data_IF_047696036586
#
_entry.id   IF_047696036586
#
_cell.length_a   1.000
_cell.length_b   1.000
_cell.length_c   1.000
_cell.angle_alpha   90.00
_cell.angle_beta   90.00
_cell.angle_gamma   90.00
#
_symmetry.space_group_name_H-M   'P 1'
#
loop_
_entity.id
_entity.type
_entity.pdbx_description
1 polymer ?
#
# COMPACT_ATOMS: atom_id res chain seq x y z
N UNK A 1 -6.83 0.63 -7.29
CA UNK A 1 -5.73 1.42 -6.41
C UNK A 1 -5.19 -0.43 -5.50
N UNK A 2 -6.16 -0.52 -5.48
CA UNK A 2 -5.75 -2.31 -4.68
C UNK A 2 -5.22 -3.41 -5.84
N UNK A 3 -5.85 -3.33 -6.93
CA UNK A 3 -5.04 -3.85 -7.75
C UNK A 3 -3.89 -3.92 -8.40
N UNK A 4 -3.55 -2.29 -8.18
CA UNK A 4 -1.59 -1.71 -8.52
C UNK A 4 -0.88 -1.83 -7.21
N UNK A 5 -1.72 -2.49 -6.33
CA UNK A 5 -0.66 -2.41 -5.06
C UNK A 5 -0.55 -0.71 -4.61
N UNK A 6 -1.25 -0.37 -5.03
CA UNK A 6 -1.11 1.24 -4.37
C UNK A 6 -1.24 1.56 -2.79
N UNK A 7 -0.70 1.83 -1.65
CA UNK A 7 -1.38 1.89 -0.63
C UNK A 7 -2.17 2.96 -0.29
N UNK A 8 -3.53 2.41 0.16
CA UNK A 8 -4.26 3.91 0.29
C UNK A 8 -5.59 3.66 1.85
N UNK A 9 -5.52 4.56 2.33
CA UNK A 9 -6.98 4.93 2.82
C UNK A 9 -8.04 5.64 1.97
N UNK A 10 -9.45 5.20 2.66
CA UNK A 10 -10.76 5.98 2.00
C UNK A 10 -11.41 6.88 3.38
N UNK A 11 -11.21 8.05 3.12
CA UNK A 11 -11.79 9.10 4.14
C UNK A 11 -13.13 9.43 3.53
N UNK A 12 -13.90 9.61 4.34
CA UNK A 12 -15.46 9.84 3.98
C UNK A 12 -16.03 11.06 4.58
N UNK A 13 -16.21 12.65 3.91
CA UNK A 13 -17.12 13.28 4.88
C UNK A 13 -18.57 13.21 4.25
N UNK A 14 -18.87 13.12 6.09
CA UNK A 14 -19.85 13.09 6.00
C UNK A 14 -21.36 14.09 5.99
N UNK A 15 -21.92 14.12 5.42
CA UNK A 15 -23.60 14.90 5.87
C UNK A 15 -24.26 15.18 7.15
N UNK A 16 -25.28 15.84 7.11
CA UNK A 16 -26.37 15.71 8.07
C UNK A 16 -26.81 14.28 8.21
N UNK A 17 -26.37 13.31 7.65
CA UNK A 17 -26.97 11.98 8.33
C UNK A 17 -25.73 10.90 8.57
N UNK A 18 -24.46 11.38 8.67
CA UNK A 18 -23.48 11.35 9.19
C UNK A 18 -22.42 12.51 10.26
N UNK A 19 -23.51 12.92 11.42
CA UNK A 19 -23.02 13.67 11.62
C UNK A 19 -21.73 13.30 12.57
N UNK A 20 -20.61 14.48 12.70
CA UNK A 20 -19.46 13.80 13.43
C UNK A 20 -18.08 13.25 12.13
N UNK A 21 -18.66 12.78 10.86
CA UNK A 21 -17.73 12.85 10.13
C UNK A 21 -17.38 13.88 9.03
N UNK A 22 -16.55 14.58 9.62
CA UNK A 22 -16.27 15.75 8.54
C UNK A 22 -14.51 16.08 8.53
N UNK A 23 -14.45 15.96 7.53
CA UNK A 23 -13.21 15.84 7.14
C UNK A 23 -12.29 17.52 7.24
N UNK A 24 -11.60 17.12 8.03
CA UNK A 24 -10.46 18.94 8.45
C UNK A 24 -9.39 18.59 6.98
N UNK A 25 -8.92 20.09 7.31
CA UNK A 25 -7.11 19.74 6.95
C UNK A 25 -6.26 19.28 7.79
N UNK A 26 -5.71 18.80 8.57
CA UNK A 26 -5.19 18.34 9.34
C UNK A 26 -5.29 16.46 9.06
N UNK A 27 -6.97 16.24 8.40
CA UNK A 27 -7.44 14.97 7.89
C UNK A 27 -6.38 14.57 6.75
N UNK A 28 -6.64 15.83 6.08
CA UNK A 28 -6.16 15.62 4.38
C UNK A 28 -4.62 15.72 4.36
N UNK A 29 -3.80 16.61 5.46
CA UNK A 29 -2.63 16.53 5.76
C UNK A 29 -1.87 14.92 5.83
N UNK A 30 -2.48 14.42 6.59
CA UNK A 30 -1.98 12.60 6.57
C UNK A 30 -1.84 12.41 5.26
N UNK A 31 -2.62 12.34 4.28
CA UNK A 31 -2.33 11.72 2.63
C UNK A 31 -1.29 12.73 1.73
N UNK A 32 -0.13 11.82 1.04
CA UNK A 32 0.64 12.57 0.39
C UNK A 32 -0.18 13.04 -0.78
N UNK A 33 -1.07 12.08 -1.40
CA UNK A 33 -1.96 12.40 -2.75
C UNK A 33 -3.51 11.91 -2.54
N UNK A 34 -4.42 12.95 -2.46
CA UNK A 34 -5.91 13.18 -2.59
C UNK A 34 -6.51 12.45 -4.09
N UNK A 35 -7.18 11.16 -4.16
CA UNK A 35 -7.99 11.16 -5.04
C UNK A 35 -9.64 11.45 -4.63
N UNK A 36 -10.14 12.09 -6.08
CA UNK A 36 -11.10 12.52 -5.77
C UNK A 36 -12.02 11.77 -7.32
N UNK A 37 -13.27 11.12 -6.80
CA UNK A 37 -14.04 10.71 -8.23
C UNK A 37 -14.28 11.97 -8.80
N UNK A 38 -14.14 11.56 -10.29
CA UNK A 38 -14.84 12.83 -11.34
C UNK A 38 -16.14 13.60 -11.30
N UNK A 39 -17.13 12.48 -10.36
CA UNK A 39 -18.34 13.14 -10.19
C UNK A 39 -18.69 13.78 -8.62
N UNK A 40 -17.78 13.76 -7.63
CA UNK A 40 -18.09 14.48 -6.77
C UNK A 40 -18.69 15.55 -6.53
N UNK A 41 -19.72 15.64 -5.70
CA UNK A 41 -20.94 17.38 -5.73
C UNK A 41 -20.36 17.43 -3.99
N UNK A 42 -19.10 18.11 -3.82
CA UNK A 42 -18.68 18.68 -2.72
C UNK A 42 -19.64 19.66 -1.89
N UNK A 43 -19.89 19.70 -0.96
CA UNK A 43 -20.31 21.11 -0.16
C UNK A 43 -19.42 22.31 -0.26
N UNK A 44 -19.59 23.47 0.44
CA UNK A 44 -19.10 24.19 0.14
C UNK A 44 -17.65 24.22 1.16
N UNK A 45 -17.64 23.60 2.08
CA UNK A 45 -16.82 23.47 2.97
C UNK A 45 -15.26 21.91 2.50
N UNK A 46 -15.54 21.24 1.79
CA UNK A 46 -15.38 20.43 1.68
C UNK A 46 -14.86 20.83 -0.09
N UNK A 47 -15.39 21.63 -0.96
CA UNK A 47 -14.83 22.43 -1.81
C UNK A 47 -13.90 23.37 -1.85
N UNK A 48 -13.68 24.14 -0.25
CA UNK A 48 -12.39 25.17 -0.41
C UNK A 48 -11.23 24.17 0.35
N UNK A 49 -11.69 22.91 0.80
CA UNK A 49 -10.37 21.85 1.60
C UNK A 49 -9.75 21.60 0.17
N UNK A 50 -10.58 21.17 -0.84
CA UNK A 50 -9.61 20.45 -2.11
C UNK A 50 -9.33 21.18 -2.81
N UNK A 51 -9.80 22.44 -2.55
CA UNK A 51 -9.44 23.57 -3.83
C UNK A 51 -8.00 23.63 -3.14
N UNK A 52 -7.69 23.84 -1.89
CA UNK A 52 -6.67 23.99 -1.51
C UNK A 52 -5.73 22.80 -1.34
N UNK A 53 -5.83 21.55 -1.34
CA UNK A 53 -5.22 20.54 -1.99
C UNK A 53 -4.43 20.73 -3.02
N UNK A 54 -6.24 21.28 -4.50
CA UNK A 54 -5.42 21.54 -6.15
C UNK A 54 -4.00 22.43 -5.78
N UNK A 55 -4.53 23.48 -5.32
CA UNK A 55 -3.06 24.68 -5.50
C UNK A 55 -1.67 23.76 -4.61
N UNK A 56 -1.80 23.08 -3.76
CA UNK A 56 -0.58 22.45 -3.62
C UNK A 56 -0.28 21.01 -4.22
N UNK A 57 -0.60 20.92 -5.30
CA UNK A 57 -0.45 19.59 -6.51
C UNK A 57 -0.76 18.12 -5.84
N UNK A 58 -1.62 18.54 -4.71
CA UNK A 58 -2.24 17.13 -3.66
C UNK A 58 -3.50 16.48 -4.23
N UNK A 59 -4.27 17.34 -5.14
CA UNK A 59 -5.60 16.41 -5.56
C UNK A 59 -5.54 16.17 -7.09
N UNK A 60 -5.78 14.80 -7.28
CA UNK A 60 -6.31 14.42 -8.54
C UNK A 60 -7.54 13.40 -8.73
N UNK A 61 -7.96 14.35 -9.73
CA UNK A 61 -9.28 13.21 -9.98
C UNK A 61 -9.19 12.01 -10.50
N UNK A 62 -9.73 11.21 -10.48
CA UNK A 62 -9.73 9.80 -10.56
C UNK A 62 -9.74 9.21 -12.29
N UNK A 63 -8.56 8.77 -12.76
CA UNK A 63 -8.88 8.58 -14.36
C UNK A 63 -8.37 7.70 -14.38
N UNK A 64 -7.59 6.91 -13.98
CA UNK A 64 -6.78 5.55 -13.80
C UNK A 64 -5.48 5.46 -13.20
N UNK A 65 -5.16 4.18 -13.14
CA UNK A 65 -3.77 4.30 -12.31
C UNK A 65 -2.43 5.01 -12.92
N UNK A 66 -2.43 5.33 -13.97
CA UNK A 66 -1.57 6.11 -14.42
C UNK A 66 -1.05 7.59 -13.91
N UNK A 67 -2.60 8.17 -13.45
CA UNK A 67 -2.40 9.61 -13.15
C UNK A 67 -1.73 9.26 -11.87
N UNK A 68 -1.88 7.92 -10.92
CA UNK A 68 -1.60 8.24 -9.64
C UNK A 68 0.05 8.03 -9.52
N UNK A 69 0.36 6.88 -10.61
CA UNK A 69 1.93 6.94 -10.83
C UNK A 69 2.65 7.71 -11.28
N UNK A 70 2.13 8.66 -11.99
CA UNK A 70 2.99 9.89 -12.27
C UNK A 70 3.18 10.80 -11.24
N UNK A 71 2.34 10.65 -10.20
CA UNK A 71 2.85 11.55 -8.70
C UNK A 71 3.53 10.77 -8.19
N UNK A 72 3.32 9.73 -7.51
CA UNK A 72 3.59 9.03 -6.67
C UNK A 72 4.50 7.69 -7.09
N UNK A 73 5.19 7.25 -8.46
CA UNK A 73 5.73 6.58 -8.73
C UNK A 73 4.63 5.54 -8.64
N UNK A 74 5.29 4.27 -8.96
CA UNK A 74 4.89 2.58 -8.52
C UNK A 74 5.39 2.85 -6.53
N UNK A 75 4.46 2.57 -5.57
CA UNK A 75 4.93 2.16 -4.32
C UNK A 75 5.74 1.33 -3.93
N UNK A 76 4.56 0.32 -4.89
CA UNK A 76 4.98 -1.14 -4.91
C UNK A 76 4.72 -1.67 -6.32
N UNK A 77 5.97 -2.65 -6.23
CA UNK A 77 6.08 -3.45 -7.62
C UNK A 77 6.57 -4.93 -7.45
N UNK A 78 5.62 -5.80 -8.28
CA UNK A 78 5.67 -7.45 -7.89
C UNK A 78 6.02 -7.12 -9.71
N UNK A 79 7.28 -8.82 -9.67
CA UNK A 79 7.54 -8.93 -10.47
C UNK A 79 7.82 -10.84 -10.30
N UNK A 80 7.55 -11.65 -11.54
CA UNK A 80 7.20 -12.93 -11.81
C UNK A 80 5.81 -13.52 -11.03
N UNK A 81 5.08 -12.95 -10.47
CA UNK A 81 3.48 -13.34 -10.49
C UNK A 81 2.34 -11.83 -10.83
N UNK A 82 1.42 -12.69 -10.68
CA UNK A 82 0.21 -12.04 -10.69
C UNK A 82 -0.80 -12.00 -9.49
N UNK A 83 -1.94 -11.25 -9.44
CA UNK A 83 -2.59 -11.66 -8.25
C UNK A 83 -2.29 -11.53 -6.75
N UNK A 84 -1.15 -10.84 -6.55
CA UNK A 84 -0.85 -10.55 -4.93
C UNK A 84 -0.80 -9.34 -4.65
N UNK A 85 -1.24 -9.42 -3.34
CA UNK A 85 -1.94 -8.05 -3.24
C UNK A 85 -0.54 -7.72 -1.77
N UNK A 86 -0.06 -6.56 -1.70
CA UNK A 86 0.97 -6.24 -0.76
C UNK A 86 0.35 -5.30 -0.25
N UNK A 87 0.40 -5.07 1.33
CA UNK A 87 -0.18 -4.28 2.63
C UNK A 87 1.15 -3.96 3.29
N UNK A 88 2.02 -3.11 2.78
CA UNK A 88 2.89 -2.57 3.95
C UNK A 88 1.80 -1.76 5.00
N UNK A 89 2.59 -1.97 6.66
CA UNK A 89 2.46 -1.44 7.86
C UNK A 89 3.36 -0.94 8.31
N UNK A 90 3.54 0.04 8.81
CA UNK A 90 4.90 0.91 9.60
C UNK A 90 3.97 0.39 11.14
N UNK A 91 5.24 -0.48 11.50
CA UNK A 91 4.64 -0.38 13.09
C UNK A 91 6.11 -0.21 13.65
N UNK A 92 5.79 1.62 14.30
CA UNK A 92 6.83 1.92 15.66
C UNK A 92 7.34 1.26 16.46
N UNK A 93 7.85 0.45 17.12
CA UNK A 93 7.92 -0.40 17.87
C UNK A 93 9.08 0.52 19.26
N UNK A 94 9.21 0.36 20.06
CA UNK A 94 9.96 1.16 21.56
C UNK A 94 11.71 0.97 20.81
N UNK A 95 11.52 -0.45 20.11
CA UNK A 95 12.86 -0.72 20.30
C UNK A 95 13.85 -0.58 18.40
N UNK A 96 12.75 0.06 17.48
CA UNK A 96 13.64 1.13 16.81
C UNK A 96 13.01 0.52 15.24
N UNK A 97 12.56 -0.72 15.16
CA UNK A 97 12.36 -1.25 14.28
C UNK A 97 11.36 -2.46 14.06
N UNK A 98 9.56 -2.24 13.25
CA UNK A 98 9.61 -3.28 12.23
C UNK A 98 8.57 -2.75 11.08
N UNK A 99 8.76 -2.70 9.25
CA UNK A 99 7.78 -2.69 8.45
C UNK A 99 7.25 -4.16 8.37
N UNK A 100 5.92 -4.59 8.72
CA UNK A 100 5.70 -5.88 8.42
C UNK A 100 4.60 -5.77 6.64
N UNK A 101 5.19 -6.41 5.85
CA UNK A 101 4.56 -6.18 4.60
C UNK A 101 3.66 -7.72 4.60
N UNK A 102 2.71 -7.21 4.74
CA UNK A 102 1.50 -8.84 3.98
C UNK A 102 1.37 -8.73 2.74
N UNK A 103 1.34 -9.85 2.52
CA UNK A 103 1.30 -10.49 0.93
C UNK A 103 -0.09 -11.21 1.23
N UNK A 104 -0.98 -10.88 0.52
CA UNK A 104 -2.19 -12.03 0.01
C UNK A 104 -2.11 -12.30 -1.16
N UNK A 105 -2.72 -13.55 -1.49
CA UNK A 105 -2.52 -14.21 -2.45
C UNK A 105 -4.56 -13.75 -2.71
N UNK A 106 -4.38 -13.82 -4.09
CA UNK A 106 -6.03 -13.06 -4.69
C UNK A 106 -6.37 -14.41 -5.68
N UNK A 107 -5.65 -15.33 -6.39
CA UNK A 107 -6.09 -16.25 -6.97
C UNK A 107 -6.90 -17.53 -6.40
N UNK A 108 -7.63 -16.64 -6.04
CA UNK A 108 -8.56 -17.98 -5.53
C UNK A 108 -9.76 -18.22 -6.72
N UNK A 109 -9.71 -20.09 -6.53
CA UNK A 109 -10.68 -20.50 -8.08
C UNK A 109 -11.84 -20.95 -7.27
N UNK A 110 -12.39 -20.55 -7.34
CA UNK A 110 -14.33 -20.88 -6.83
C UNK A 110 -14.45 -22.19 -7.02
N UNK A 111 -14.34 -22.68 -8.38
CA UNK A 111 -14.78 -24.31 -8.67
C UNK A 111 -14.28 -25.45 -7.86
N UNK A 112 -13.49 -25.19 -6.95
CA UNK A 112 -12.79 -25.82 -6.33
C UNK A 112 -12.19 -25.32 -4.89
N UNK A 113 -13.06 -24.55 -4.67
CA UNK A 113 -13.21 -23.82 -3.50
C UNK A 113 -11.38 -23.79 -2.58
N UNK A 114 -10.32 -23.36 -3.61
CA UNK A 114 -8.88 -23.59 -3.95
C UNK A 114 -8.16 -22.34 -3.67
N UNK A 115 -7.03 -22.04 -3.22
CA UNK A 115 -6.30 -20.95 -3.57
C UNK A 115 -5.39 -21.88 -4.29
N UNK A 116 -4.71 -21.02 -5.67
CA UNK A 116 -3.85 -21.28 -6.47
C UNK A 116 -2.72 -20.88 -5.56
N UNK A 117 -1.32 -21.67 -5.76
CA UNK A 117 -0.80 -21.51 -4.92
C UNK A 117 0.77 -20.14 -6.18
N UNK A 118 0.82 -19.69 -5.67
CA UNK A 118 1.95 -18.62 -6.91
C UNK A 118 3.37 -18.86 -6.32
N UNK A 119 4.19 -18.77 -7.32
CA UNK A 119 5.56 -19.22 -7.74
C UNK A 119 6.55 -18.45 -7.39
N UNK A 120 8.17 -18.17 -6.45
CA UNK A 120 9.02 -17.46 -6.20
C UNK A 120 8.58 -16.07 -7.32
N UNK A 121 8.62 -15.14 -6.62
CA UNK A 121 8.41 -13.70 -6.93
C UNK A 121 9.22 -12.82 -6.28
N UNK A 122 9.44 -11.27 -6.78
CA UNK A 122 10.29 -10.04 -6.13
C UNK A 122 8.95 -9.14 -5.96
N UNK A 123 9.31 -8.59 -4.50
CA UNK A 123 8.79 -7.60 -4.23
C UNK A 123 9.41 -6.17 -4.47
N UNK A 124 9.35 -4.79 -5.11
CA UNK A 124 10.14 -3.75 -4.82
C UNK A 124 9.24 -2.50 -3.55
N UNK A 125 9.40 -2.61 -2.63
CA UNK A 125 9.10 -1.20 -1.85
C UNK A 125 9.55 0.26 -2.34
N UNK A 126 8.86 0.94 -2.51
CA UNK A 126 9.90 2.64 -2.70
C UNK A 126 10.26 3.13 -1.29
N UNK A 127 11.27 3.70 -1.51
CA UNK A 127 11.24 4.27 -0.08
C UNK A 127 10.27 5.57 0.46
N UNK A 128 9.27 5.59 -0.15
CA UNK A 128 8.60 6.62 0.20
C UNK A 128 7.58 5.65 1.12
N UNK A 129 7.30 4.10 1.05
CA UNK A 129 6.32 3.04 1.79
C UNK A 129 7.56 2.43 2.92
N UNK A 130 9.08 2.78 2.72
CA UNK A 130 9.52 2.17 3.84
C UNK A 130 9.70 3.06 4.61
N UNK A 131 9.69 4.64 5.12
CA UNK A 131 9.94 5.75 5.54
C UNK A 131 11.35 5.59 6.24
N UNK A 132 12.44 4.95 5.63
CA UNK A 132 13.51 5.03 6.29
C UNK A 132 14.21 4.78 4.96
N UNK A 133 15.76 4.66 4.33
CA UNK A 133 16.70 4.37 3.83
C UNK A 133 16.75 2.81 3.21
N UNK A 134 16.75 2.44 2.40
CA UNK A 134 16.70 0.95 2.27
C UNK A 134 17.72 0.15 2.41
N UNK A 135 18.71 0.30 2.83
CA UNK A 135 19.71 -0.02 3.23
C UNK A 135 19.81 0.09 4.94
N UNK A 136 18.21 0.46 5.29
CA UNK A 136 18.57 -0.03 6.44
C UNK A 136 17.74 -1.39 7.26
N UNK A 137 17.21 -1.60 5.66
CA UNK A 137 17.00 -3.38 6.81
C UNK A 137 17.63 -4.27 5.54
N UNK A 138 18.15 -4.87 6.89
CA UNK A 138 19.71 -6.25 6.36
C UNK A 138 18.64 -7.45 6.19
N UNK A 139 18.00 -7.47 7.37
CA UNK A 139 17.13 -9.30 7.40
C UNK A 139 15.72 -8.94 7.07
N UNK A 140 15.23 -9.89 6.75
CA UNK A 140 13.55 -10.20 6.65
C UNK A 140 13.46 -11.51 6.69
N UNK A 141 12.23 -11.54 7.50
CA UNK A 141 11.33 -13.33 8.01
C UNK A 141 10.06 -12.98 7.39
N UNK A 142 9.89 -14.32 6.81
CA UNK A 142 8.86 -14.53 6.44
C UNK A 142 7.89 -15.47 7.34
N UNK A 143 6.69 -15.36 7.50
CA UNK A 143 5.69 -15.70 8.70
C UNK A 143 4.84 -16.78 7.48
N UNK A 144 4.13 -17.93 7.53
CA UNK A 144 3.38 -18.17 7.06
C UNK A 144 2.46 -18.90 7.96
N UNK A 145 1.17 -19.26 7.58
CA UNK A 145 0.00 -20.26 8.34
C UNK A 145 0.77 -21.71 8.00
N UNK A 146 0.87 -22.10 9.47
CA UNK A 146 1.58 -23.58 9.54
C UNK A 146 2.83 -24.27 8.77
N UNK A 147 3.37 -22.84 8.81
CA UNK A 147 5.36 -23.09 8.17
C UNK A 147 6.16 -22.25 9.66
N UNK A 148 7.54 -23.04 9.45
CA UNK A 148 8.19 -22.37 10.42
C UNK A 148 8.50 -20.95 9.93
N UNK A 149 8.88 -20.17 10.53
CA UNK A 149 9.59 -18.70 10.32
C UNK A 149 10.92 -18.90 9.01
N UNK A 150 10.77 -18.13 8.40
CA UNK A 150 12.15 -18.72 6.75
C UNK A 150 12.66 -16.80 6.95
N UNK A 151 13.75 -17.28 6.62
CA UNK A 151 14.80 -16.46 6.39
C UNK A 151 14.20 -15.80 4.42
N UNK A 152 14.32 -14.44 4.65
CA UNK A 152 13.65 -14.25 2.95
C UNK A 152 14.96 -12.97 2.79
N UNK A 153 15.55 -13.21 1.24
CA UNK A 153 16.62 -12.40 0.91
C UNK A 153 16.49 -11.19 0.50
N UNK A 154 16.54 -9.87 1.19
CA UNK A 154 16.60 -8.62 0.93
C UNK A 154 17.95 -7.75 0.49
N UNK A 155 17.57 -6.59 -0.42
CA UNK A 155 18.56 -6.10 -1.24
C UNK A 155 17.90 -4.56 -1.35
N UNK A 156 18.80 -3.92 -1.01
CA UNK A 156 18.57 -2.26 -1.05
C UNK A 156 19.28 -2.29 -3.18
N UNK A 157 18.07 -1.75 -3.57
CA UNK A 157 18.05 -1.27 -5.18
C UNK A 157 18.09 -0.21 -5.33
N UNK A 158 18.28 0.58 -6.19
CA UNK A 158 18.28 1.99 -6.83
C UNK A 158 16.50 2.56 -6.21
N UNK A 159 15.53 1.52 -6.84
CA UNK A 159 14.39 1.92 -6.87
C UNK A 159 13.82 1.74 -5.34
N UNK A 160 14.46 1.10 -4.49
CA UNK A 160 14.06 0.70 -3.44
C UNK A 160 14.21 -0.29 -2.19
N UNK A 161 13.88 -1.35 -1.66
CA UNK A 161 13.91 -2.36 -1.09
C UNK A 161 13.06 -3.70 -1.60
N UNK A 162 14.17 -4.53 -2.66
CA UNK A 162 13.63 -5.64 -2.93
C UNK A 162 13.55 -6.88 -1.97
N UNK A 163 12.69 -7.24 -2.22
CA UNK A 163 12.32 -8.85 -1.63
C UNK A 163 12.11 -9.82 -2.30
N UNK A 164 13.28 -10.91 -2.20
CA UNK A 164 12.42 -12.14 -2.88
C UNK A 164 11.70 -13.44 -2.14
N UNK A 165 10.59 -13.30 -2.41
CA UNK A 165 9.62 -14.53 -2.16
C UNK A 165 9.55 -15.88 -2.82
N UNK A 166 9.60 -16.78 -1.66
CA UNK A 166 9.98 -17.60 -2.32
C UNK A 166 8.47 -18.76 -2.71
N UNK A 167 7.27 -17.61 -2.67
CA UNK A 167 6.14 -18.15 -2.89
C UNK A 167 5.30 -18.06 -2.46
N UNK A 168 3.59 -18.41 -2.24
CA UNK A 168 2.71 -17.32 -1.89
C UNK A 168 1.69 -18.83 -1.36
N UNK A 169 1.04 -18.98 -0.86
CA UNK A 169 -0.32 -20.11 -0.74
C UNK A 169 -1.40 -19.13 -0.40
N UNK A 170 -1.63 -18.99 0.83
CA UNK A 170 -2.76 -18.17 0.99
C UNK A 170 -2.34 -16.57 1.61
N UNK A 171 -1.91 -16.68 2.52
CA UNK A 171 -1.51 -15.34 3.49
C UNK A 171 -0.26 -15.64 3.82
N UNK A 172 0.79 -14.66 3.57
CA UNK A 172 2.09 -14.66 4.42
C UNK A 172 2.64 -13.06 5.17
N UNK A 173 2.78 -12.95 6.25
CA UNK A 173 3.98 -11.47 6.54
C UNK A 173 5.17 -11.56 6.36
N UNK A 174 6.20 -10.85 5.76
CA UNK A 174 7.62 -10.54 5.83
C UNK A 174 7.73 -9.26 6.70
N UNK A 175 8.58 -10.03 7.90
CA UNK A 175 9.03 -8.77 9.14
C UNK A 175 10.30 -7.77 8.56
N UNK A 176 10.06 -6.61 8.57
CA UNK A 176 11.38 -6.37 7.40
C UNK A 176 12.88 -5.58 8.98
N UNK A 177 13.48 -6.09 9.21
CA UNK A 177 14.30 -5.14 10.02
C UNK A 177 15.96 -4.55 9.53
#
# INVERSE_FOLDING_TARGET
LADANVPFAVVVHGDDWLPGYRITKETLERYRLLVVPGDLQPDSELAALLQAGKEEARVVVWSGVAAIHARLGEPVRIQGTDRVLVVPRVCVREDGSTLAVHLLNRAYRKEDDRMEPRPPFQVTLSPDVLGRPADAFRKATLYAPRAEPAAVSVQAVEQGLRIDVPGLDFWSIVELQ
#
